data_IF_504450519041
#
_entry.id   IF_504450519041
#
_cell.length_a   1.000
_cell.length_b   1.000
_cell.length_c   1.000
_cell.angle_alpha   90.00
_cell.angle_beta   90.00
_cell.angle_gamma   90.00
#
_symmetry.space_group_name_H-M   'P 1'
#
loop_
_entity.id
_entity.type
_entity.pdbx_description
1 polymer ?
#
# COMPACT_ATOMS: atom_id res chain seq x y z
N UNK A 1 -8.50 13.78 -12.40
CA UNK A 1 -9.15 13.19 -10.96
C UNK A 1 -7.75 12.00 -10.36
N UNK A 2 -7.79 11.18 -11.06
CA UNK A 2 -6.84 9.87 -10.49
C UNK A 2 -5.39 10.55 -10.31
N UNK A 3 -4.74 11.50 -10.88
CA UNK A 3 -3.43 12.41 -10.30
C UNK A 3 -3.69 12.62 -9.26
N UNK A 4 -4.61 13.38 -8.80
CA UNK A 4 -4.36 14.25 -7.31
C UNK A 4 -4.74 13.28 -6.44
N UNK A 5 -6.30 12.39 -6.39
CA UNK A 5 -7.42 11.49 -5.82
C UNK A 5 -6.44 10.24 -5.61
N UNK A 6 -6.34 9.65 -6.08
CA UNK A 6 -6.17 8.18 -6.39
C UNK A 6 -4.53 7.47 -5.31
N UNK A 7 -4.05 6.95 -5.30
CA UNK A 7 -2.98 6.25 -5.40
C UNK A 7 -3.15 4.56 -5.50
N UNK A 8 -2.30 3.83 -6.34
CA UNK A 8 -2.63 3.04 -6.86
C UNK A 8 -1.23 2.03 -6.59
N UNK A 9 -1.54 0.90 -6.15
CA UNK A 9 -0.54 -0.40 -5.91
C UNK A 9 -1.01 -1.74 -6.65
N UNK A 10 -0.01 -2.04 -6.94
CA UNK A 10 0.04 -3.07 -7.96
C UNK A 10 0.66 -3.75 -7.15
N UNK A 11 0.34 -5.43 -7.91
CA UNK A 11 0.95 -6.59 -7.15
C UNK A 11 2.71 -6.77 -7.83
N UNK A 12 3.18 -6.24 -8.33
CA UNK A 12 4.50 -6.03 -9.04
C UNK A 12 4.89 -4.82 -8.72
N UNK A 13 5.89 -4.32 -8.27
CA UNK A 13 6.12 -2.94 -8.04
C UNK A 13 6.53 -1.64 -8.61
N UNK A 14 6.65 -1.99 -9.69
CA UNK A 14 7.00 -1.09 -11.53
C UNK A 14 7.80 0.15 -10.54
N UNK A 15 8.67 -0.06 -9.87
CA UNK A 15 9.88 1.01 -9.13
C UNK A 15 10.78 1.25 -10.63
N UNK A 16 11.16 1.90 -10.35
CA UNK A 16 12.52 2.74 -11.32
C UNK A 16 13.75 1.78 -10.70
N UNK A 17 14.45 0.55 -11.57
CA UNK A 17 15.49 -0.01 -11.05
C UNK A 17 17.12 1.46 -10.84
N UNK A 18 17.24 2.59 -11.64
CA UNK A 18 18.18 3.10 -11.64
C UNK A 18 18.12 4.25 -10.59
N UNK A 19 16.70 4.48 -9.84
CA UNK A 19 16.87 5.08 -8.93
C UNK A 19 16.74 4.63 -7.27
N UNK A 20 16.88 5.27 -6.72
CA UNK A 20 16.97 5.40 -5.05
C UNK A 20 15.24 4.91 -4.72
N UNK A 21 15.29 4.48 -3.21
CA UNK A 21 13.83 4.85 -2.74
C UNK A 21 13.27 5.98 -2.75
N UNK A 22 14.11 7.01 -2.16
CA UNK A 22 14.09 8.10 -1.81
C UNK A 22 13.20 9.03 -3.27
N UNK A 23 13.96 8.47 -4.65
CA UNK A 23 14.23 9.06 -5.81
C UNK A 23 12.76 8.76 -6.51
N UNK A 24 12.74 7.46 -6.80
CA UNK A 24 11.43 6.86 -6.67
C UNK A 24 10.04 7.27 -6.40
N UNK A 25 10.00 7.72 -5.13
CA UNK A 25 9.02 8.24 -4.48
C UNK A 25 8.54 9.89 -4.82
N UNK A 26 9.74 10.28 -5.25
CA UNK A 26 10.17 11.32 -5.30
C UNK A 26 9.90 12.41 -6.81
N UNK A 27 9.41 11.32 -7.49
CA UNK A 27 9.04 11.14 -8.87
C UNK A 27 7.44 11.99 -8.92
N UNK A 28 6.83 11.41 -8.11
CA UNK A 28 5.25 11.64 -7.87
C UNK A 28 4.79 13.16 -6.98
N UNK A 29 5.99 13.35 -6.24
CA UNK A 29 5.80 15.26 -5.40
C UNK A 29 6.40 15.76 -6.37
N UNK A 30 7.08 15.62 -7.40
CA UNK A 30 7.52 16.86 -8.34
C UNK A 30 5.85 17.36 -8.99
N UNK A 31 5.23 16.59 -8.70
CA UNK A 31 4.23 16.83 -9.77
C UNK A 31 2.54 16.91 -8.96
N UNK A 32 2.63 17.07 -7.97
CA UNK A 32 1.78 17.05 -7.18
C UNK A 32 1.47 18.13 -5.88
N UNK A 33 0.29 18.88 -5.86
CA UNK A 33 0.06 20.04 -5.38
C UNK A 33 0.93 20.61 -3.64
N UNK A 34 0.35 19.75 -3.18
CA UNK A 34 0.78 19.32 -1.83
C UNK A 34 1.20 18.15 -1.28
N UNK A 35 2.42 17.69 -1.88
CA UNK A 35 2.89 16.32 -1.41
C UNK A 35 3.67 16.17 -0.05
N UNK A 36 3.79 14.90 0.70
CA UNK A 36 4.55 14.84 1.30
C UNK A 36 5.69 14.80 1.05
N UNK A 37 6.62 15.16 1.89
CA UNK A 37 7.99 14.84 1.76
C UNK A 37 8.57 13.04 1.62
N UNK A 38 9.75 13.04 0.87
CA UNK A 38 9.80 11.26 0.30
C UNK A 38 9.99 10.57 1.22
N UNK A 39 10.83 11.48 2.06
CA UNK A 39 11.57 11.04 3.43
C UNK A 39 10.11 10.70 4.49
N UNK A 40 9.20 11.45 4.61
CA UNK A 40 8.15 10.96 5.64
C UNK A 40 7.30 9.94 4.95
N UNK A 41 6.67 9.66 3.60
CA UNK A 41 6.78 8.61 2.92
C UNK A 41 7.26 7.33 3.28
N UNK A 42 8.01 7.60 3.11
CA UNK A 42 9.10 6.15 3.53
C UNK A 42 9.41 5.95 4.65
N UNK A 43 9.28 6.83 5.63
CA UNK A 43 9.43 6.74 7.18
C UNK A 43 8.02 5.87 7.33
N UNK A 44 7.07 6.29 7.22
CA UNK A 44 5.90 6.22 7.28
C UNK A 44 5.49 4.91 7.03
N UNK A 45 6.12 4.03 6.16
CA UNK A 45 6.47 2.82 5.74
C UNK A 45 7.13 1.93 5.99
N UNK A 46 7.90 2.14 6.82
CA UNK A 46 9.45 1.72 7.88
C UNK A 46 10.34 1.78 7.25
N UNK A 47 10.42 2.57 6.02
CA UNK A 47 11.76 2.16 5.39
C UNK A 47 12.77 3.93 5.53
N UNK A 48 12.83 4.67 6.54
CA UNK A 48 13.41 5.75 6.99
C UNK A 48 15.23 5.43 6.80
N UNK A 49 15.42 4.05 6.84
CA UNK A 49 16.82 4.17 6.89
C UNK A 49 17.12 3.20 5.58
N UNK A 50 16.15 3.33 4.28
CA UNK A 50 16.58 2.43 3.26
C UNK A 50 16.69 3.74 2.05
N UNK A 51 16.80 5.24 2.20
CA UNK A 51 15.83 6.13 1.54
C UNK A 51 16.93 5.96 0.15
N UNK A 52 18.64 6.03 0.13
CA UNK A 52 19.50 5.68 -0.49
C UNK A 52 19.62 4.26 -0.84
N UNK A 53 18.92 3.33 -0.98
CA UNK A 53 18.92 1.97 -1.40
C UNK A 53 18.47 2.03 -2.85
N UNK A 54 19.00 1.39 -3.70
CA UNK A 54 18.56 1.09 -5.29
C UNK A 54 17.42 -0.62 -5.39
N UNK A 55 16.33 -0.44 -5.97
CA UNK A 55 15.37 -1.38 -5.77
C UNK A 55 16.24 -2.97 -6.05
N UNK A 56 17.29 -3.13 -6.30
CA UNK A 56 17.92 -4.40 -6.30
C UNK A 56 18.80 -4.81 -4.73
N UNK A 57 18.62 -3.75 -4.43
CA UNK A 57 19.09 -3.71 -2.50
C UNK A 57 18.28 -4.20 -1.84
N UNK A 58 16.51 -4.08 -2.15
CA UNK A 58 15.39 -4.51 -1.23
C UNK A 58 15.29 -5.37 -1.49
N UNK A 59 14.20 -6.03 -0.46
CA UNK A 59 13.71 -7.42 -0.16
C UNK A 59 12.01 -6.81 -1.21
N UNK A 60 11.77 -7.55 -1.37
CA UNK A 60 10.28 -7.78 -2.32
C UNK A 60 9.25 -6.91 -2.19
N UNK A 61 9.21 -7.03 -0.24
CA UNK A 61 8.47 -6.24 0.93
C UNK A 61 8.92 -5.33 0.69
N UNK A 62 10.12 -4.71 0.85
CA UNK A 62 10.72 -3.51 1.01
C UNK A 62 10.48 -2.55 -0.36
N UNK A 63 10.72 -3.46 -1.37
CA UNK A 63 10.47 -2.78 -3.09
C UNK A 63 8.47 -2.11 -2.53
N UNK A 64 7.49 -3.11 -2.34
CA UNK A 64 6.32 -2.81 -2.21
C UNK A 64 6.04 -1.81 -1.39
N UNK A 65 6.56 -1.77 -0.08
CA UNK A 65 6.35 -0.64 0.60
C UNK A 65 6.73 0.74 0.06
N UNK A 66 7.92 1.01 -0.98
CA UNK A 66 8.23 2.16 -1.28
C UNK A 66 7.48 2.27 -2.29
N UNK A 67 6.64 1.36 -3.45
CA UNK A 67 5.71 1.70 -4.31
C UNK A 67 4.35 1.69 -3.40
N UNK A 68 4.14 2.19 -2.09
CA UNK A 68 2.97 2.29 -1.29
C UNK A 68 3.52 3.86 -1.09
N UNK A 69 4.52 4.34 -0.67
CA UNK A 69 5.16 5.26 0.25
C UNK A 69 5.19 6.69 -1.25
N UNK A 70 5.21 6.15 -2.61
CA UNK A 70 5.22 6.80 -3.68
C UNK A 70 3.68 7.24 -4.10
N UNK A 71 2.82 5.73 -3.88
CA UNK A 71 1.28 6.19 -4.04
C UNK A 71 0.94 7.10 -3.24
N UNK A 72 1.45 7.21 -1.79
CA UNK A 72 0.49 8.22 -0.63
C UNK A 72 1.44 9.52 -0.41
N UNK A 73 2.34 9.58 -1.01
CA UNK A 73 2.86 11.03 -1.59
C UNK A 73 2.71 12.11 -1.46
N UNK A 74 1.53 11.71 -2.78
CA UNK A 74 0.57 12.98 -3.38
C UNK A 74 -0.41 13.06 -2.66
N UNK A 75 -0.43 12.47 -1.10
CA UNK A 75 -1.90 12.68 -0.57
C UNK A 75 -3.08 12.37 -1.07
N UNK A 76 -3.27 11.07 -1.78
CA UNK A 76 -4.88 10.76 -2.12
C UNK A 76 -5.65 10.45 -0.71
N UNK A 77 -6.88 10.86 -1.67
CA UNK A 77 -7.98 10.68 -0.74
C UNK A 77 -8.23 8.86 -0.81
N UNK A 78 -7.59 8.06 -1.98
CA UNK A 78 -8.09 6.81 -2.32
C UNK A 78 -7.22 5.89 -2.52
N UNK A 79 -6.87 5.43 -2.12
CA UNK A 79 -5.60 4.12 -2.19
C UNK A 79 -6.28 2.64 -2.55
N UNK A 80 -6.02 2.50 -4.07
CA UNK A 80 -6.25 1.12 -4.38
C UNK A 80 -4.94 0.53 -4.56
N UNK A 81 -5.41 -1.06 -3.76
CA UNK A 81 -3.99 -1.89 -3.47
C UNK A 81 -5.01 -3.27 -4.68
N UNK A 82 -4.03 -3.78 -5.81
CA UNK A 82 -4.63 -4.43 -6.10
C UNK A 82 -3.42 -5.85 -5.99
N UNK A 83 -4.00 -6.53 -4.82
CA UNK A 83 -3.19 -8.12 -4.47
C UNK A 83 -1.92 -7.34 -4.44
N UNK A 84 -1.99 -6.67 -3.06
CA UNK A 84 -0.43 -5.96 -2.14
C UNK A 84 0.36 -6.92 -1.81
N UNK A 85 -0.21 -8.11 -1.68
CA UNK A 85 0.72 -9.36 -0.82
C UNK A 85 0.95 -10.20 -1.67
N UNK A 86 0.89 -10.45 -2.57
CA UNK A 86 0.00 -11.47 -4.04
C UNK A 86 1.72 -12.35 -4.35
N UNK A 87 2.62 -11.42 -4.20
CA UNK A 87 3.81 -12.38 -4.63
C UNK A 87 4.91 -11.89 -3.03
N UNK A 88 4.24 -12.29 -2.16
CA UNK A 88 5.30 -12.14 -0.62
C UNK A 88 4.88 -13.63 -0.15
N UNK A 89 5.68 -13.67 0.79
CA UNK A 89 4.86 -14.68 1.94
C UNK A 89 4.76 -14.03 3.09
N UNK A 90 4.11 -14.75 3.81
CA UNK A 90 3.16 -14.61 4.72
C UNK A 90 3.66 -13.26 5.75
N UNK A 91 4.55 -13.63 6.39
CA UNK A 91 5.27 -12.62 7.02
C UNK A 91 5.68 -11.33 6.84
N UNK A 92 6.83 -11.13 5.37
CA UNK A 92 6.81 -10.29 4.14
C UNK A 92 5.28 -9.48 4.11
N UNK A 93 4.69 -10.24 3.79
CA UNK A 93 2.95 -9.74 3.15
C UNK A 93 2.85 -8.97 4.56
N UNK A 94 2.59 -9.56 6.12
CA UNK A 94 1.90 -8.80 7.02
C UNK A 94 2.68 -7.41 7.15
N UNK A 95 4.01 -6.87 6.46
CA UNK A 95 4.55 -5.52 7.27
C UNK A 95 4.23 -4.85 5.81
N UNK A 96 3.84 -5.27 4.75
CA UNK A 96 2.95 -4.69 3.78
C UNK A 96 1.74 -4.17 4.51
N UNK A 97 0.63 -4.90 5.22
CA UNK A 97 -0.15 -4.46 5.34
C UNK A 97 -0.89 -3.81 6.96
N UNK A 98 0.76 -3.91 7.39
CA UNK A 98 0.78 -2.66 8.41
C UNK A 98 0.86 -1.56 7.72
N UNK A 99 1.76 -1.65 7.00
CA UNK A 99 2.28 -0.02 6.49
C UNK A 99 0.82 0.79 5.66
N UNK A 100 -0.36 -0.43 5.53
CA UNK A 100 -1.20 0.07 4.77
C UNK A 100 -2.24 0.35 5.69
N UNK A 101 -2.62 -0.50 7.11
CA UNK A 101 -3.47 0.02 8.22
C UNK A 101 -2.63 1.73 8.70
N UNK A 102 -1.88 1.48 9.17
CA UNK A 102 -1.07 2.77 9.27
C UNK A 102 -1.28 4.02 8.34
N UNK A 103 -1.22 4.01 7.19
CA UNK A 103 -1.24 5.23 6.39
C UNK A 103 -3.10 5.21 6.59
N UNK A 104 -3.71 4.35 6.75
CA UNK A 104 -5.42 4.30 6.88
C UNK A 104 -5.42 5.43 7.99
N UNK A 105 -5.09 4.77 9.40
CA UNK A 105 -5.02 5.11 10.69
C UNK A 105 -4.04 6.81 10.83
N UNK A 106 -3.22 7.44 10.29
CA UNK A 106 -2.00 8.49 10.40
C UNK A 106 -2.83 9.46 9.25
N UNK A 107 -3.35 9.09 8.08
CA UNK A 107 -3.86 9.94 7.14
C UNK A 107 -5.30 10.18 6.66
N UNK A 108 -5.76 9.45 7.14
CA UNK A 108 -7.49 9.03 7.23
C UNK A 108 -7.95 9.01 5.93
N UNK A 109 -7.01 8.19 4.83
CA UNK A 109 -6.90 7.78 3.29
C UNK A 109 -7.79 6.56 3.47
N UNK A 110 -8.76 6.66 2.52
CA UNK A 110 -9.62 5.40 2.28
C UNK A 110 -9.03 4.70 1.34
N UNK A 111 -9.17 3.24 2.08
CA UNK A 111 -8.16 2.03 1.46
C UNK A 111 -9.31 1.43 0.98
N UNK A 112 -9.13 0.63 -0.65
CA UNK A 112 -9.55 -0.71 -1.44
C UNK A 112 -8.07 -1.48 -1.52
N UNK A 113 -8.60 -2.89 -0.62
CA UNK A 113 -8.05 -3.51 -0.86
C UNK A 113 -8.63 -4.96 -2.07
N UNK A 114 -7.84 -5.23 -3.24
CA UNK A 114 -8.49 -6.18 -3.81
C UNK A 114 -7.69 -7.57 -3.35
N UNK A 115 -8.01 -8.37 -3.00
CA UNK A 115 -7.17 -9.80 -2.92
C UNK A 115 -8.30 -10.92 -2.94
N UNK A 116 -7.82 -12.22 -3.33
CA UNK A 116 -8.38 -13.15 -3.28
C UNK A 116 -8.33 -14.47 -1.77
N UNK A 117 -7.35 -13.49 -0.98
CA UNK A 117 -7.24 -13.99 0.23
C UNK A 117 -7.99 -13.56 1.44
N UNK A 118 -8.81 -14.50 2.02
CA UNK A 118 -10.03 -14.48 2.83
C UNK A 118 -9.69 -14.21 3.93
N UNK A 119 -8.13 -14.18 4.59
CA UNK A 119 -8.08 -13.60 6.19
C UNK A 119 -7.43 -12.52 6.00
N UNK A 120 -7.32 -11.80 4.95
CA UNK A 120 -7.01 -10.43 4.72
C UNK A 120 -8.21 -9.88 4.80
N UNK A 121 -9.50 -10.27 4.43
CA UNK A 121 -10.77 -9.42 4.13
C UNK A 121 -10.97 -8.73 6.02
N UNK A 122 -10.36 -9.71 7.04
CA UNK A 122 -10.90 -9.47 8.29
C UNK A 122 -10.05 -8.28 9.07
N UNK A 123 -9.39 -7.68 7.90
CA UNK A 123 -8.63 -6.26 8.31
C UNK A 123 -9.18 -5.36 8.08
N UNK A 124 -10.78 -5.39 7.42
CA UNK A 124 -11.74 -4.60 6.82
C UNK A 124 -12.34 -3.94 7.36
N UNK A 125 -13.14 -2.52 7.25
CA UNK A 125 -14.45 -2.61 7.50
C UNK A 125 -15.58 -3.24 7.22
N UNK A 126 -15.28 -3.12 5.88
CA UNK A 126 -16.16 -3.37 4.79
C UNK A 126 -16.10 -4.21 3.79
N UNK A 127 -16.42 -5.85 3.77
CA UNK A 127 -15.96 -6.88 2.80
C UNK A 127 -16.84 -6.90 1.66
N UNK A 128 -16.50 -6.66 0.40
CA UNK A 128 -17.90 -6.74 -0.93
C UNK A 128 -17.05 -7.88 -1.72
N UNK A 129 -17.77 -9.44 -1.58
CA UNK A 129 -17.42 -10.22 -2.27
C UNK A 129 -17.86 -10.78 -3.93
N UNK A 130 -17.34 -10.76 -5.01
CA UNK A 130 -17.49 -10.15 -6.42
C UNK A 130 -17.14 -11.76 -6.93
N UNK A 131 -18.24 -12.01 -7.55
CA UNK A 131 -17.63 -13.15 -9.44
C UNK A 131 -18.96 -12.49 -10.38
N UNK A 132 -18.46 -13.12 -11.31
CA UNK A 132 -19.28 -13.32 -12.31
C UNK A 132 -19.59 -11.53 -12.78
N UNK A 133 -18.98 -10.68 -12.20
CA UNK A 133 -19.14 -9.32 -12.35
C UNK A 133 -20.47 -8.21 -11.60
N UNK A 134 -20.07 -9.17 -10.53
CA UNK A 134 -21.38 -8.58 -9.65
C UNK A 134 -20.88 -9.21 -8.18
N UNK A 135 -21.48 -8.20 -7.73
CA UNK A 135 -21.21 -8.28 -5.72
C UNK A 135 -22.46 -9.33 -5.57
N UNK A 136 -21.67 -10.42 -5.31
CA UNK A 136 -22.51 -11.52 -4.26
C UNK A 136 -23.44 -10.83 -2.80
N UNK A 137 -21.87 -10.59 -2.11
CA UNK A 137 -22.27 -10.64 -0.96
C UNK A 137 -22.01 -9.42 0.03
N UNK A 138 -22.48 -8.87 1.04
CA UNK A 138 -21.87 -7.57 1.84
C UNK A 138 -21.84 -7.77 2.82
N UNK A 139 -20.96 -7.45 3.34
CA UNK A 139 -20.69 -7.73 4.62
C UNK A 139 -19.36 -6.62 5.54
N UNK A 140 -19.75 -6.24 7.06
CA UNK A 140 -19.46 -5.52 7.75
C UNK A 140 -18.55 -6.18 8.62
N UNK A 141 -17.84 -6.00 9.01
CA UNK A 141 -16.46 -6.59 10.48
C UNK A 141 -17.05 -6.06 11.45
N UNK A 142 -17.50 -6.36 12.59
CA UNK A 142 -18.29 -6.02 13.75
C UNK A 142 -16.30 -5.13 14.39
N UNK A 143 -15.73 -5.19 14.28
CA UNK A 143 -14.13 -5.40 14.61
C UNK A 143 -13.28 -5.64 14.06
N UNK A 144 -12.09 -4.95 13.51
CA UNK A 144 -10.64 -5.17 12.26
C UNK A 144 -9.86 -5.96 12.98
N UNK A 145 -9.36 -6.92 12.85
CA UNK A 145 -8.69 -7.48 13.09
C UNK A 145 -7.22 -6.88 12.80
N UNK A 146 -6.01 -6.52 13.69
CA UNK A 146 -5.18 -6.03 12.96
C UNK A 146 -4.15 -6.69 12.20
N UNK A 147 -3.24 -5.78 10.86
CA UNK A 147 -2.40 -6.57 10.47
C UNK A 147 -1.49 -7.38 11.05
N UNK A 148 -1.04 -7.16 12.33
CA UNK A 148 0.08 -7.91 12.12
C UNK A 148 -0.23 -9.10 13.13
N UNK A 149 -1.59 -9.88 13.08
CA UNK A 149 -2.21 -10.75 13.67
C UNK A 149 -3.06 -11.84 12.09
N UNK A 150 -2.42 -11.24 10.92
CA UNK A 150 -2.71 -11.94 10.07
C UNK A 150 -1.96 -13.02 9.92
N UNK A 151 -1.90 -14.38 9.71
CA UNK A 151 -0.96 -15.12 8.67
C UNK A 151 -2.07 -15.89 8.04
N UNK A 152 -0.95 -16.43 6.71
CA UNK A 152 -1.82 -17.52 5.64
C UNK A 152 -0.49 -18.51 5.15
#
# INVERSE_FOLDING_TARGET
YRREHVGFVFQFYNLIPSLTALENVALVTEIARNPMSPGDALALVGLGERLHHFPAQLSGGEQQRVAIARAIAKRPDLLLCDEPTGALDSQTGVLVLEAIERIHEELGTSTVLITHNAVIAEMADRVLIMGDGAIHEERRNARRRPAREMSW
#
